data_IF_746322448009
#
_entry.id   IF_746322448009
#
_cell.length_a   1.000
_cell.length_b   1.000
_cell.length_c   1.000
_cell.angle_alpha   90.00
_cell.angle_beta   90.00
_cell.angle_gamma   90.00
#
_symmetry.space_group_name_H-M   'P 1'
#
loop_
_entity.id
_entity.type
_entity.pdbx_description
1 polymer ?
#
# COMPACT_ATOMS: atom_id res chain seq x y z
N UNK A 1 2.95 -9.51 -3.77
CA UNK A 1 2.39 -8.33 -2.92
C UNK A 1 3.11 -7.71 -3.00
N UNK A 2 2.78 -6.35 -2.52
CA UNK A 2 3.42 -5.09 -2.03
C UNK A 2 2.84 -5.39 -0.61
N UNK A 3 4.05 -4.67 0.42
CA UNK A 3 4.06 -4.79 2.03
C UNK A 3 3.46 -3.16 2.02
N UNK A 4 2.51 -3.12 2.88
CA UNK A 4 1.82 -1.43 3.32
C UNK A 4 1.59 -0.61 2.27
N UNK A 5 1.28 -1.39 1.43
CA UNK A 5 0.79 -0.87 -0.06
C UNK A 5 0.35 0.61 -0.11
N UNK A 6 -1.36 0.72 0.45
CA UNK A 6 -2.11 1.90 0.65
C UNK A 6 -1.38 2.67 1.34
N UNK A 7 -1.20 2.64 2.72
CA UNK A 7 -0.43 3.58 3.48
C UNK A 7 0.96 4.02 2.99
N UNK A 8 2.14 3.48 2.16
CA UNK A 8 2.90 3.99 1.49
C UNK A 8 2.39 4.93 0.22
N UNK A 9 1.55 4.84 -0.27
CA UNK A 9 1.01 5.66 -1.40
C UNK A 9 1.03 7.06 -0.73
N UNK A 10 0.71 7.62 0.23
CA UNK A 10 0.74 8.48 0.78
C UNK A 10 2.21 9.37 0.91
N UNK A 11 3.32 8.60 0.53
CA UNK A 11 4.38 9.34 0.88
C UNK A 11 4.36 10.16 -1.10
N UNK A 12 3.49 9.43 -1.79
CA UNK A 12 3.91 10.34 -3.42
C UNK A 12 2.91 11.28 -3.38
N UNK A 13 2.37 11.65 -1.98
CA UNK A 13 1.98 13.14 -2.05
C UNK A 13 2.48 14.39 -2.10
N UNK A 14 1.84 15.53 -2.74
CA UNK A 14 2.79 16.54 -3.28
C UNK A 14 1.89 18.26 -2.26
N UNK A 15 0.48 17.29 -1.74
CA UNK A 15 -0.51 18.49 -1.26
C UNK A 15 0.21 19.68 0.36
N UNK A 16 0.96 18.60 0.60
CA UNK A 16 1.10 19.44 1.91
C UNK A 16 3.28 18.59 2.02
N UNK A 17 4.18 19.97 2.29
CA UNK A 17 4.94 19.78 2.40
C UNK A 17 5.33 19.04 4.41
N UNK A 18 5.63 18.14 4.01
CA UNK A 18 6.53 17.29 5.16
C UNK A 18 7.38 17.39 5.43
N UNK A 19 7.73 17.74 6.80
CA UNK A 19 9.39 17.45 7.19
C UNK A 19 10.29 16.54 7.39
N UNK A 20 11.21 16.66 7.10
CA UNK A 20 12.18 15.92 6.64
C UNK A 20 12.25 14.36 7.85
N UNK A 21 12.21 14.55 8.80
CA UNK A 21 12.12 13.74 10.08
C UNK A 21 10.85 12.77 10.25
N UNK A 22 9.44 13.63 9.89
CA UNK A 22 8.05 13.43 9.66
C UNK A 22 8.73 12.19 8.38
N UNK A 23 8.87 12.63 7.36
CA UNK A 23 8.98 11.93 6.18
C UNK A 23 10.14 10.35 6.20
N UNK A 24 11.00 10.72 7.28
CA UNK A 24 11.97 9.59 7.26
C UNK A 24 11.50 8.55 7.84
N UNK A 25 10.44 8.90 9.49
CA UNK A 25 9.48 8.11 10.25
C UNK A 25 9.17 7.13 9.41
N UNK A 26 8.51 7.77 8.88
CA UNK A 26 7.07 7.57 7.94
C UNK A 26 7.30 6.22 7.04
N UNK A 27 8.25 6.64 6.18
CA UNK A 27 8.82 5.65 5.28
C UNK A 27 9.38 4.71 5.67
N UNK A 28 10.73 5.15 6.73
CA UNK A 28 10.77 3.49 7.35
C UNK A 28 10.30 2.52 7.63
N UNK A 29 8.94 3.03 8.68
CA UNK A 29 8.01 2.44 8.96
C UNK A 29 7.33 1.30 8.00
N UNK A 30 7.02 1.67 7.19
CA UNK A 30 6.25 1.47 5.78
C UNK A 30 7.16 0.35 4.92
N UNK A 31 8.33 1.17 4.83
CA UNK A 31 9.56 0.10 4.26
C UNK A 31 9.85 -1.41 5.20
N UNK A 32 10.20 -0.62 6.55
CA UNK A 32 11.30 -1.72 6.77
C UNK A 32 10.23 -2.58 8.40
N UNK A 33 9.21 -1.81 8.40
CA UNK A 33 8.31 -2.43 9.30
C UNK A 33 6.78 -3.01 8.84
N UNK A 34 5.98 -2.29 9.61
CA UNK A 34 4.48 -2.84 9.39
C UNK A 34 3.90 -1.22 10.32
N UNK A 35 3.34 -0.79 9.49
CA UNK A 35 2.28 0.47 9.95
C UNK A 35 1.16 0.12 11.11
N UNK A 36 0.77 -1.05 10.70
CA UNK A 36 -0.95 -1.33 11.22
C UNK A 36 -0.25 -2.16 12.68
N UNK A 37 1.03 -2.52 12.65
CA UNK A 37 1.43 -2.98 14.39
C UNK A 37 1.95 -1.67 14.91
N UNK A 38 2.48 -0.80 14.15
CA UNK A 38 3.21 0.29 14.73
C UNK A 38 1.95 1.15 15.17
N UNK A 39 0.71 1.06 14.62
CA UNK A 39 -1.04 1.58 15.10
C UNK A 39 -0.98 0.78 16.28
N UNK A 40 -1.11 -0.54 16.12
CA UNK A 40 -1.36 -1.51 17.07
C UNK A 40 -0.80 -0.87 18.85
N UNK A 41 0.59 -0.96 18.81
CA UNK A 41 0.93 -0.40 19.94
C UNK A 41 1.23 0.81 20.99
N UNK A 42 -0.01 1.42 19.90
CA UNK A 42 -0.15 2.88 20.47
C UNK A 42 -1.58 3.26 20.57
N UNK A 43 -2.82 2.55 19.87
CA UNK A 43 -3.99 2.21 20.08
C UNK A 43 -4.63 1.36 21.08
N UNK A 44 -4.70 1.78 21.98
CA UNK A 44 -5.61 0.27 23.11
C UNK A 44 -6.71 -0.33 22.72
N UNK A 45 -7.63 0.24 21.38
CA UNK A 45 -9.07 -0.05 21.27
C UNK A 45 -9.04 -1.10 20.55
N UNK A 46 -7.56 -1.67 19.62
CA UNK A 46 -7.86 -2.75 19.16
C UNK A 46 -6.61 -4.13 19.55
N UNK A 47 -6.85 -5.23 19.59
CA UNK A 47 -6.50 -6.30 19.95
C UNK A 47 -5.59 -7.18 18.75
N UNK A 48 -5.50 -7.01 17.54
CA UNK A 48 -5.07 -7.70 16.45
C UNK A 48 -4.83 -6.88 15.18
N UNK A 49 -3.62 -6.55 14.79
CA UNK A 49 -2.96 -6.19 13.69
C UNK A 49 -4.80 -6.01 12.50
N UNK A 50 -5.33 -7.30 12.03
CA UNK A 50 -5.78 -7.32 10.50
C UNK A 50 -7.12 -6.37 11.49
N UNK A 51 -7.66 -6.08 12.75
CA UNK A 51 -8.45 -5.33 12.79
C UNK A 51 -8.15 -3.69 12.95
N UNK A 52 -6.88 -3.24 12.63
CA UNK A 52 -6.24 -2.09 12.97
C UNK A 52 -6.28 -1.88 11.16
N UNK A 53 -5.93 -2.85 10.67
CA UNK A 53 -5.50 -3.18 9.22
C UNK A 53 -7.11 -2.31 8.40
N UNK A 54 -8.00 -3.09 8.64
CA UNK A 54 -9.28 -2.64 8.42
C UNK A 54 -9.78 -1.36 8.70
N UNK A 55 -9.71 -1.20 9.63
CA UNK A 55 -10.24 0.40 10.22
C UNK A 55 -9.50 1.30 10.03
N UNK A 56 -7.65 1.48 9.27
CA UNK A 56 -6.96 1.75 8.99
C UNK A 56 -7.49 2.43 7.99
N UNK A 57 -8.18 1.46 6.73
CA UNK A 57 -8.54 1.41 5.32
C UNK A 57 -9.64 1.75 4.96
N UNK A 58 -10.62 1.60 6.09
CA UNK A 58 -11.65 2.34 6.41
C UNK A 58 -11.69 3.99 6.71
N UNK A 59 -10.46 3.89 7.73
CA UNK A 59 -10.37 5.78 8.07
C UNK A 59 -10.11 6.77 7.05
N UNK A 60 -9.30 5.93 5.83
CA UNK A 60 -8.85 6.96 4.77
C UNK A 60 -10.14 7.17 3.75
N UNK A 61 -11.49 6.55 4.23
CA UNK A 61 -12.03 6.35 2.88
C UNK A 61 -13.27 7.19 3.56
N UNK A 62 -13.41 7.38 4.72
CA UNK A 62 -14.59 7.92 5.47
C UNK A 62 -14.68 9.61 5.97
N UNK A 63 -15.61 9.93 5.46
CA UNK A 63 -15.88 11.50 5.45
C UNK A 63 -14.68 12.03 6.53
N UNK A 64 -14.46 13.69 6.67
CA UNK A 64 -13.53 13.90 7.28
C UNK A 64 -13.94 14.23 8.99
N UNK A 65 -15.63 14.22 9.30
CA UNK A 65 -16.60 14.66 10.54
C UNK A 65 -16.16 13.55 11.11
N UNK A 66 -16.32 12.26 10.63
CA UNK A 66 -16.63 11.17 11.17
C UNK A 66 -15.15 10.16 11.49
N UNK A 67 -13.97 10.92 10.60
CA UNK A 67 -12.39 10.16 10.70
C UNK A 67 -11.76 10.85 12.47
N UNK A 68 -11.97 12.34 12.25
CA UNK A 68 -11.53 12.69 13.38
C UNK A 68 -11.85 12.51 14.35
N UNK A 69 -13.05 11.70 14.89
CA UNK A 69 -13.76 10.98 16.16
C UNK A 69 -13.14 9.61 16.49
N UNK A 70 -12.05 8.99 15.36
CA UNK A 70 -11.69 7.73 15.62
C UNK A 70 -10.60 8.16 16.48
N UNK A 71 -10.40 7.23 17.33
CA UNK A 71 -9.03 6.73 18.50
C UNK A 71 -7.51 6.69 17.37
N UNK A 72 -8.20 5.53 15.95
CA UNK A 72 -6.96 5.17 15.39
C UNK A 72 -6.41 6.47 14.59
N UNK A 73 -7.80 7.33 14.24
CA UNK A 73 -6.47 8.48 13.42
C UNK A 73 -5.99 9.88 14.57
N UNK A 74 -7.04 9.80 15.92
CA UNK A 74 -5.81 10.70 16.70
C UNK A 74 -4.92 9.94 17.00
N UNK A 75 -4.51 8.77 17.26
CA UNK A 75 -3.50 8.62 17.37
C UNK A 75 -2.34 8.22 16.24
N UNK A 76 -2.80 8.30 15.02
CA UNK A 76 -1.97 8.68 13.64
C UNK A 76 -1.86 10.12 13.48
N UNK A 77 -2.46 11.15 14.12
CA UNK A 77 -2.11 12.27 13.74
C UNK A 77 -1.26 13.29 15.17
N UNK A 78 -1.03 12.24 15.92
CA UNK A 78 0.29 12.61 17.45
C UNK A 78 1.04 11.56 16.67
N UNK A 79 1.29 10.84 15.94
CA UNK A 79 2.32 10.25 15.27
C UNK A 79 2.86 10.77 14.19
N UNK A 80 2.04 11.51 13.30
CA UNK A 80 2.49 11.59 11.84
C UNK A 80 1.02 12.66 11.58
N UNK A 81 1.62 14.43 12.39
CA UNK A 81 0.97 15.26 12.15
C UNK A 81 0.16 15.78 10.79
N UNK A 82 1.42 15.80 10.14
CA UNK A 82 1.71 16.31 8.38
C UNK A 82 1.00 15.24 7.68
N UNK A 83 0.75 13.99 7.66
CA UNK A 83 0.41 12.99 7.03
C UNK A 83 -1.25 12.59 7.52
N UNK A 84 -1.45 13.07 8.55
CA UNK A 84 -3.00 13.56 9.09
C UNK A 84 -3.96 14.38 8.25
N UNK A 85 -2.84 15.79 8.29
CA UNK A 85 -3.03 17.26 7.83
C UNK A 85 -3.26 16.62 5.97
N UNK A 86 -2.43 15.58 5.68
CA UNK A 86 -2.67 15.68 4.28
C UNK A 86 -3.84 15.52 3.94
N UNK A 87 -3.78 14.30 4.88
CA UNK A 87 -5.09 13.15 4.63
C UNK A 87 -7.03 13.70 4.56
N UNK A 88 -6.48 14.63 5.53
CA UNK A 88 -7.80 15.69 5.96
C UNK A 88 -7.70 17.10 4.49
N UNK A 89 -6.96 17.24 3.99
CA UNK A 89 -6.77 18.11 2.92
C UNK A 89 -6.98 17.13 1.49
N UNK A 90 -6.76 16.12 1.22
CA UNK A 90 -7.35 15.32 0.01
C UNK A 90 -8.47 15.29 0.38
N UNK A 91 -9.30 15.00 1.82
CA UNK A 91 -10.49 15.00 1.19
C UNK A 91 -11.66 16.20 1.61
N UNK A 92 -10.88 16.82 1.99
CA UNK A 92 -11.76 18.59 1.50
C UNK A 92 -12.60 19.04 1.27
N UNK A 93 -12.88 18.46 -0.04
CA UNK A 93 -13.92 18.62 -1.25
C UNK A 93 -15.43 17.64 -1.49
N UNK A 94 -14.40 16.08 -1.05
CA UNK A 94 -14.89 15.04 -0.79
C UNK A 94 -14.32 14.00 -0.18
N UNK A 95 -14.95 12.88 0.84
CA UNK A 95 -14.26 11.98 0.95
C UNK A 95 -13.52 10.81 -0.19
N UNK A 96 -14.06 10.98 -1.25
CA UNK A 96 -14.24 10.14 -2.72
C UNK A 96 -12.70 10.67 -3.20
N UNK A 97 -12.19 11.41 -2.87
CA UNK A 97 -11.02 11.99 -3.28
C UNK A 97 -9.41 11.03 -2.77
N UNK A 98 -9.52 10.79 -1.55
CA UNK A 98 -8.41 9.81 -1.09
C UNK A 98 -8.72 8.38 -1.95
N UNK A 99 -10.34 8.03 -1.80
CA UNK A 99 -10.30 6.97 -2.57
C UNK A 99 -9.47 6.63 -4.03
N UNK A 100 -9.53 8.00 -4.52
CA UNK A 100 -9.15 8.42 -6.24
C UNK A 100 -7.59 8.03 -6.19
N UNK A 101 -7.31 9.19 -4.95
CA UNK A 101 -5.86 9.10 -5.17
C UNK A 101 -4.98 7.55 -5.09
N UNK A 102 -5.55 6.96 -4.02
CA UNK A 102 -4.70 5.49 -3.94
C UNK A 102 -4.50 4.58 -5.05
N UNK A 103 -6.54 5.09 -5.51
CA UNK A 103 -6.21 3.86 -6.91
C UNK A 103 -5.49 4.56 -8.13
N UNK A 104 -5.93 5.64 -8.28
CA UNK A 104 -4.71 6.81 -9.54
C UNK A 104 -3.61 5.91 -9.79
N UNK A 105 -2.75 5.98 -7.69
CA UNK A 105 -1.47 5.77 -7.60
C UNK A 105 -1.26 4.15 -7.91
N UNK A 106 -1.73 3.56 -7.29
CA UNK A 106 -2.13 2.10 -7.59
C UNK A 106 -2.10 1.34 -8.89
N UNK A 107 -3.06 2.12 -9.94
CA UNK A 107 -2.65 2.04 -11.41
C UNK A 107 -1.74 2.53 -11.99
N UNK A 108 -1.30 3.29 -11.75
CA UNK A 108 0.06 3.90 -12.20
C UNK A 108 1.37 2.64 -12.36
N UNK A 109 1.27 2.46 -10.55
CA UNK A 109 2.53 1.53 -10.25
C UNK A 109 2.35 0.20 -11.15
N UNK A 110 0.99 -0.31 -11.06
CA UNK A 110 0.62 -2.11 -11.59
C UNK A 110 0.59 -2.07 -12.89
N UNK A 111 -0.58 -1.05 -13.45
CA UNK A 111 -0.10 -1.01 -14.98
C UNK A 111 0.77 -0.37 -16.16
N UNK A 112 0.78 1.01 -15.13
CA UNK A 112 1.40 1.72 -15.92
C UNK A 112 3.45 1.41 -15.55
N UNK A 113 3.50 0.69 -14.50
CA UNK A 113 5.01 0.23 -14.33
C UNK A 113 5.33 -1.23 -14.57
N UNK A 114 4.25 -1.69 -13.27
CA UNK A 114 4.87 -3.51 -13.62
C UNK A 114 4.21 -3.96 -14.74
N UNK A 115 2.65 -4.25 -15.29
CA UNK A 115 2.71 -5.03 -16.34
C UNK A 115 2.92 -4.56 -17.70
N UNK A 116 3.17 -3.43 -17.87
CA UNK A 116 3.66 -2.88 -18.99
C UNK A 116 5.20 -3.24 -18.96
N UNK A 117 5.99 -3.17 -17.70
CA UNK A 117 7.70 -3.52 -17.99
C UNK A 117 8.18 -5.41 -18.25
N UNK A 118 6.76 -6.00 -17.74
CA UNK A 118 6.81 -7.37 -17.60
C UNK A 118 6.20 -7.88 -19.13
N UNK A 119 5.26 -7.51 -19.60
CA UNK A 119 4.99 -7.73 -21.38
C UNK A 119 6.68 -7.77 -21.91
N UNK A 120 6.75 -6.90 -21.67
CA UNK A 120 8.44 -7.07 -22.54
C UNK A 120 9.47 -7.52 -22.38
N UNK A 121 9.45 -8.06 -20.84
CA UNK A 121 10.48 -9.07 -20.18
C UNK A 121 9.79 -9.89 -19.86
N UNK A 122 8.54 -10.56 -19.65
CA UNK A 122 8.81 -11.92 -19.39
C UNK A 122 8.15 -12.46 -20.75
N UNK A 123 8.52 -14.02 -21.06
CA UNK A 123 8.00 -14.75 -22.04
C UNK A 123 6.65 -15.52 -21.23
N UNK A 124 6.23 -15.59 -20.16
CA UNK A 124 5.94 -16.39 -19.45
C UNK A 124 4.48 -15.64 -19.09
N UNK A 125 3.28 -16.40 -19.32
CA UNK A 125 2.07 -15.92 -18.78
C UNK A 125 1.98 -14.89 -17.01
N UNK A 126 1.33 -13.85 -16.92
CA UNK A 126 1.15 -13.33 -15.43
C UNK A 126 0.10 -12.97 -15.44
N UNK A 127 -0.37 -12.85 -14.07
CA UNK A 127 -2.33 -12.10 -13.94
C UNK A 127 -1.90 -11.54 -12.42
N UNK A 128 -2.32 -10.35 -12.37
CA UNK A 128 -2.71 -9.50 -11.44
C UNK A 128 -3.73 -9.52 -10.63
N UNK A 129 -3.88 -9.40 -9.25
CA UNK A 129 -4.96 -9.37 -8.07
C UNK A 129 -4.63 -7.79 -7.43
N UNK A 130 -5.08 -6.95 -7.66
CA UNK A 130 -5.02 -6.05 -6.76
C UNK A 130 -3.44 -5.20 -6.96
N UNK A 131 -3.01 -5.57 -5.65
CA UNK A 131 -1.54 -5.34 -5.57
C UNK A 131 -0.25 -6.35 -5.59
N UNK A 132 -1.15 -7.55 -6.07
CA UNK A 132 -0.78 -9.19 -5.97
C UNK A 132 -0.51 -9.07 -7.50
N UNK A 133 0.97 -10.10 -7.63
CA UNK A 133 1.33 -10.44 -9.01
C UNK A 133 1.44 -11.62 -8.88
N UNK A 134 0.80 -12.68 -10.00
CA UNK A 134 1.01 -14.52 -9.98
C UNK A 134 1.65 -14.57 -11.36
N UNK A 135 2.18 -14.84 -11.21
CA UNK A 135 3.29 -15.79 -12.11
C UNK A 135 4.22 -17.36 -12.18
N UNK A 136 4.52 -17.24 -12.89
CA UNK A 136 5.56 -18.84 -12.98
C UNK A 136 6.92 -18.80 -11.64
N UNK A 137 7.07 -20.07 -11.14
CA UNK A 137 8.16 -19.90 -10.42
C UNK A 137 9.44 -19.18 -11.74
N UNK A 138 9.42 -20.07 -12.45
CA UNK A 138 10.77 -19.27 -13.24
C UNK A 138 10.95 -18.21 -13.74
N UNK A 139 9.64 -17.33 -13.40
CA UNK A 139 9.79 -16.01 -13.53
C UNK A 139 10.01 -15.32 -12.66
N UNK A 140 10.20 -15.89 -11.02
CA UNK A 140 10.19 -14.78 -9.98
C UNK A 140 11.57 -13.90 -9.75
N UNK A 141 12.26 -14.40 -10.13
CA UNK A 141 13.38 -13.13 -10.37
C UNK A 141 13.66 -12.25 -11.13
N UNK A 142 12.81 -12.20 -12.55
CA UNK A 142 12.60 -10.90 -13.56
C UNK A 142 11.50 -10.33 -12.73
N UNK A 143 10.08 -10.77 -11.96
CA UNK A 143 8.90 -9.76 -11.07
C UNK A 143 9.88 -9.40 -10.40
N UNK A 144 10.64 -10.03 -9.54
CA UNK A 144 11.18 -8.98 -8.08
C UNK A 144 12.43 -7.94 -9.02
N UNK A 145 13.10 -8.28 -9.67
CA UNK A 145 14.15 -7.20 -10.25
C UNK A 145 12.91 -6.20 -10.78
N UNK A 146 11.89 -6.00 -11.39
CA UNK A 146 10.84 -4.97 -11.79
C UNK A 146 10.39 -4.27 -10.86
N UNK A 147 9.84 -5.14 -9.79
CA UNK A 147 8.86 -4.54 -8.64
C UNK A 147 10.35 -4.00 -7.75
N UNK A 148 11.27 -3.99 -7.85
CA UNK A 148 12.76 -3.41 -7.03
C UNK A 148 12.77 -2.10 -7.70
N UNK A 149 13.22 -2.18 -9.43
CA UNK A 149 12.71 -0.75 -10.12
C UNK A 149 12.43 -0.25 -10.34
N UNK A 150 10.71 -0.41 -10.02
CA UNK A 150 9.27 0.66 -9.65
C UNK A 150 9.40 1.06 -8.92
N UNK A 151 9.58 0.46 -7.30
CA UNK A 151 9.55 1.20 -6.13
C UNK A 151 10.93 1.79 -5.99
N UNK A 152 11.71 1.91 -6.55
CA UNK A 152 13.47 2.39 -6.62
C UNK A 152 12.75 4.01 -7.64
N UNK A 153 12.42 3.87 -8.72
CA UNK A 153 11.74 4.87 -9.85
C UNK A 153 10.74 5.93 -9.07
N UNK A 154 10.25 5.39 -8.40
CA UNK A 154 9.16 5.92 -7.59
C UNK A 154 9.51 6.59 -6.39
N UNK A 155 10.37 6.49 -5.82
CA UNK A 155 10.92 6.71 -4.21
C UNK A 155 9.57 6.05 -3.64
N UNK A 156 8.79 4.98 -3.63
CA UNK A 156 8.21 4.22 -3.35
C UNK A 156 8.59 3.32 -1.77
N UNK A 157 8.37 4.20 -0.87
CA UNK A 157 8.32 3.65 0.76
C UNK A 157 7.62 2.01 0.99
N UNK A 158 8.17 1.38 0.25
CA UNK A 158 7.83 -0.18 0.59
C UNK A 158 8.49 -1.07 -0.08
N UNK A 159 7.68 -2.58 0.87
CA UNK A 159 9.03 -3.86 0.40
C UNK A 159 8.37 -4.86 -0.31
N UNK A 160 8.46 -5.55 -0.76
CA UNK A 160 7.77 -6.81 -1.89
C UNK A 160 8.28 -8.08 -0.80
N UNK A 161 6.75 -8.88 -0.52
CA UNK A 161 6.06 -10.17 0.58
C UNK A 161 5.95 -11.31 -0.94
N UNK A 162 6.86 -12.30 -1.05
CA UNK A 162 6.90 -13.48 -1.42
C UNK A 162 5.84 -13.98 -1.27
N UNK A 163 4.71 -14.49 -1.40
CA UNK A 163 3.79 -15.11 -0.87
C UNK A 163 4.11 -16.43 -1.74
N UNK A 164 4.57 -17.67 -0.70
CA UNK A 164 4.69 -19.14 -1.14
C UNK A 164 3.53 -19.34 -2.22
N UNK A 165 4.83 -20.73 -3.19
CA UNK A 165 3.59 -21.36 -3.91
C UNK A 165 2.61 -22.05 -3.18
N UNK A 166 1.38 -21.83 -4.08
CA UNK A 166 0.37 -22.87 -3.50
C UNK A 166 0.98 -24.04 -4.18
N UNK A 167 1.28 -24.71 -2.62
CA UNK A 167 1.90 -26.48 -2.44
C UNK A 167 0.84 -26.87 -3.73
N UNK A 168 1.55 -27.89 -4.80
CA UNK A 168 1.23 -29.08 -5.12
C UNK A 168 -0.36 -29.35 -5.14
N UNK A 169 -0.97 -28.25 -5.01
CA UNK A 169 -2.62 -28.95 -5.43
C UNK A 169 -2.60 -28.95 -6.92
N UNK A 170 -2.93 -29.99 -7.85
CA UNK A 170 -2.60 -30.09 -9.23
C UNK A 170 -4.22 -28.88 -9.44
N UNK A 171 -3.88 -28.34 -10.64
CA UNK A 171 -4.70 -27.79 -10.73
C UNK A 171 -6.03 -28.61 -11.62
N UNK A 172 -7.04 -28.43 -11.00
CA UNK A 172 -7.81 -29.24 -11.77
C UNK A 172 -8.56 -28.98 -13.27
N UNK A 173 -8.71 -29.31 -13.65
CA UNK A 173 -8.98 -29.13 -15.20
C UNK A 173 -10.33 -28.43 -15.03
N UNK A 174 -10.25 -26.90 -15.91
CA UNK A 174 -11.05 -26.50 -16.37
C UNK A 174 -11.43 -27.42 -17.77
N UNK A 175 -13.00 -28.07 -17.07
CA UNK A 175 -13.72 -28.52 -18.18
C UNK A 175 -14.67 -26.95 -18.96
N UNK A 176 -14.07 -27.14 -20.19
CA UNK A 176 -14.58 -26.18 -21.05
C UNK A 176 -15.67 -26.96 -21.97
#
# INVERSE_FOLDING_TARGET
DFVNFQPALLTLQQIIKIPEYEYEKYSSICKNEDIYLFMLERCSEYETRDEVKTDFLAMLNKKNQHMVQMELFKTFQMSFPRYADTVLKIKEDSHLEMTKFLQWHETQIMFGGLVRTLRTKSKSPFFTVHDEIYTPFSQRNIVKDVLKKIISKRNLCTSVKEKGLLSDQPLLPINV
#
